data_IF_790572632170
#
_entry.id   IF_790572632170
#
_cell.length_a   1.000
_cell.length_b   1.000
_cell.length_c   1.000
_cell.angle_alpha   90.00
_cell.angle_beta   90.00
_cell.angle_gamma   90.00
#
_symmetry.space_group_name_H-M   'P 1'
#
loop_
_entity.id
_entity.type
_entity.pdbx_description
1 polymer ?
#
# COMPACT_ATOMS: atom_id res chain seq x y z
N UNK A 1 32.83 -8.92 -32.06
CA UNK A 1 31.25 -9.49 -32.43
C UNK A 1 30.63 -9.34 -31.19
N UNK A 2 29.23 -8.57 -31.48
CA UNK A 2 28.42 -8.40 -30.17
C UNK A 2 27.66 -9.53 -29.99
N UNK A 3 27.75 -10.06 -28.59
CA UNK A 3 26.67 -11.06 -28.13
C UNK A 3 25.20 -11.41 -28.44
N UNK A 4 24.70 -12.12 -29.18
CA UNK A 4 23.46 -12.32 -29.51
C UNK A 4 22.27 -12.13 -28.25
N UNK A 5 21.38 -11.13 -28.72
CA UNK A 5 20.31 -10.56 -27.69
C UNK A 5 19.72 -11.47 -26.72
N UNK A 6 19.95 -12.98 -26.89
CA UNK A 6 18.95 -14.09 -26.29
C UNK A 6 20.08 -14.53 -25.14
N UNK A 7 21.55 -14.24 -25.13
CA UNK A 7 22.37 -14.75 -24.01
C UNK A 7 21.96 -14.70 -22.31
N UNK A 8 22.11 -15.61 -21.66
CA UNK A 8 22.20 -15.29 -20.35
C UNK A 8 22.67 -14.44 -19.83
N UNK A 9 22.74 -13.61 -18.87
CA UNK A 9 23.33 -12.65 -17.79
C UNK A 9 24.50 -13.25 -17.83
N UNK A 10 24.86 -14.87 -17.35
CA UNK A 10 25.92 -15.77 -17.21
C UNK A 10 26.69 -15.87 -18.15
N UNK A 11 26.77 -15.98 -19.50
CA UNK A 11 26.88 -16.21 -20.83
C UNK A 11 27.55 -14.59 -21.24
N UNK A 12 26.82 -13.76 -20.89
CA UNK A 12 26.97 -12.49 -21.41
C UNK A 12 28.27 -12.00 -20.42
N UNK A 13 28.30 -12.28 -19.43
CA UNK A 13 29.79 -12.36 -18.03
C UNK A 13 30.91 -12.80 -18.25
N UNK A 14 30.84 -14.00 -19.20
CA UNK A 14 31.48 -15.22 -19.47
C UNK A 14 32.33 -14.12 -20.62
N UNK A 15 31.69 -13.84 -21.65
CA UNK A 15 32.32 -13.37 -22.50
C UNK A 15 33.04 -11.65 -22.93
N UNK A 16 32.06 -11.05 -21.55
CA UNK A 16 32.81 -10.10 -21.33
C UNK A 16 34.12 -10.09 -20.53
N UNK A 17 34.19 -11.00 -19.72
CA UNK A 17 35.48 -11.89 -19.02
C UNK A 17 36.68 -12.30 -19.63
N UNK A 18 35.91 -13.07 -21.08
CA UNK A 18 37.38 -12.83 -22.01
C UNK A 18 37.54 -11.79 -22.91
N UNK A 19 37.01 -11.29 -23.19
CA UNK A 19 37.44 -9.85 -23.75
C UNK A 19 38.41 -9.07 -23.31
N UNK A 20 37.73 -8.76 -21.09
CA UNK A 20 39.16 -8.19 -20.49
C UNK A 20 40.16 -8.99 -20.69
N UNK A 21 40.31 -10.26 -20.63
CA UNK A 21 41.03 -11.08 -20.78
C UNK A 21 42.74 -10.56 -22.25
N UNK A 22 41.59 -10.02 -23.24
CA UNK A 22 42.09 -9.84 -24.45
C UNK A 22 42.64 -8.51 -24.73
N UNK A 23 42.27 -7.88 -23.15
CA UNK A 23 42.95 -6.05 -22.95
C UNK A 23 41.83 -5.04 -23.88
N UNK A 24 41.22 -5.77 -24.21
CA UNK A 24 39.68 -4.47 -24.32
C UNK A 24 39.63 -3.65 -23.53
N UNK A 25 39.03 -2.45 -23.86
CA UNK A 25 38.86 -1.30 -22.50
C UNK A 25 37.27 -1.26 -22.13
N UNK A 26 37.93 -1.54 -20.47
CA UNK A 26 37.04 -2.06 -20.00
C UNK A 26 35.63 -0.58 -19.53
N UNK A 27 36.11 0.57 -19.69
CA UNK A 27 35.16 1.79 -20.21
C UNK A 27 34.44 1.88 -21.46
N UNK A 28 34.63 0.93 -22.13
CA UNK A 28 33.54 0.54 -23.46
C UNK A 28 32.68 -0.44 -23.05
N UNK A 29 33.28 -1.80 -22.62
CA UNK A 29 32.76 -3.06 -22.33
C UNK A 29 31.87 -2.84 -21.53
N UNK A 30 31.62 -2.19 -20.16
CA UNK A 30 31.00 -1.40 -19.57
C UNK A 30 29.51 -0.71 -19.77
N UNK A 31 29.62 0.04 -21.05
CA UNK A 31 28.46 0.36 -21.48
C UNK A 31 27.90 -0.87 -22.61
N UNK A 32 28.50 -0.92 -22.94
CA UNK A 32 27.72 -2.70 -24.05
C UNK A 32 27.12 -3.78 -22.92
N UNK A 33 27.93 -4.08 -21.80
CA UNK A 33 27.22 -4.71 -20.89
C UNK A 33 25.56 -4.27 -20.57
N UNK A 34 25.69 -3.27 -19.98
CA UNK A 34 24.67 -2.64 -19.57
C UNK A 34 23.30 -2.10 -20.31
N UNK A 35 23.88 -1.61 -21.94
CA UNK A 35 22.85 -1.69 -22.97
C UNK A 35 22.38 -3.15 -23.51
N UNK A 36 22.96 -4.22 -23.13
CA UNK A 36 22.29 -5.53 -23.33
C UNK A 36 21.65 -6.10 -22.24
N UNK A 37 21.77 -5.67 -20.87
CA UNK A 37 20.68 -5.77 -20.04
C UNK A 37 19.65 -5.25 -19.86
N UNK A 38 19.86 -3.88 -20.56
CA UNK A 38 18.59 -3.20 -20.91
C UNK A 38 17.49 -3.76 -21.26
N UNK A 39 17.87 -4.20 -22.76
CA UNK A 39 16.67 -4.69 -23.38
C UNK A 39 16.31 -6.33 -22.70
N UNK A 40 17.02 -6.80 -21.61
CA UNK A 40 16.31 -7.76 -21.41
C UNK A 40 15.16 -7.31 -19.90
N UNK A 41 15.75 -6.82 -19.62
CA UNK A 41 15.05 -5.80 -18.30
C UNK A 41 14.20 -4.62 -18.46
N UNK A 42 14.03 -4.63 -19.73
CA UNK A 42 12.53 -3.97 -20.03
C UNK A 42 11.86 -4.95 -20.99
N UNK A 43 12.26 -5.89 -21.41
CA UNK A 43 11.38 -6.71 -21.62
C UNK A 43 10.56 -7.42 -20.35
N UNK A 44 11.08 -7.52 -19.07
CA UNK A 44 10.39 -7.93 -18.19
C UNK A 44 9.31 -7.24 -17.31
N UNK A 45 9.72 -5.28 -17.82
CA UNK A 45 9.09 -4.59 -16.98
C UNK A 45 8.10 -4.67 -18.30
N UNK A 46 8.25 -4.69 -19.53
CA UNK A 46 7.41 -5.08 -20.70
C UNK A 46 6.19 -5.42 -20.27
N UNK A 47 6.48 -7.10 -19.84
CA UNK A 47 5.66 -7.82 -19.71
C UNK A 47 4.83 -7.41 -18.40
N UNK A 48 5.19 -6.81 -16.94
CA UNK A 48 4.93 -6.27 -16.34
C UNK A 48 3.64 -5.28 -16.56
N UNK A 49 3.89 -4.21 -17.39
CA UNK A 49 3.03 -3.31 -17.96
C UNK A 49 1.90 -4.04 -18.74
N UNK A 50 1.95 -4.90 -19.39
CA UNK A 50 0.77 -5.82 -19.92
C UNK A 50 -0.44 -6.77 -18.87
N UNK A 51 0.38 -7.18 -18.26
CA UNK A 51 -0.68 -7.61 -16.82
C UNK A 51 -1.34 -6.74 -16.27
N UNK A 52 -1.32 -4.53 -16.10
CA UNK A 52 -1.95 -4.00 -15.86
C UNK A 52 -3.44 -3.92 -16.67
N UNK A 53 -3.32 -4.50 -17.88
CA UNK A 53 -4.36 -4.14 -19.03
C UNK A 53 -3.89 -2.50 -19.75
N UNK A 54 -4.41 -2.32 -20.80
CA UNK A 54 -4.49 -1.76 -21.60
C UNK A 54 -5.59 -0.48 -21.34
N UNK A 55 -5.48 0.80 -21.56
CA UNK A 55 -6.77 1.57 -21.76
C UNK A 55 -6.69 1.11 -22.95
N UNK A 56 -7.89 0.57 -23.13
CA UNK A 56 -8.90 -0.12 -24.59
C UNK A 56 -9.12 1.85 -25.31
N UNK A 57 -8.67 1.47 -26.35
CA UNK A 57 -8.89 2.48 -27.76
C UNK A 57 -10.71 2.11 -27.72
N UNK A 58 -11.49 2.76 -27.18
CA UNK A 58 -13.02 2.51 -27.18
C UNK A 58 -13.49 2.69 -25.82
N UNK A 59 -15.13 2.72 -25.89
CA UNK A 59 -16.33 2.90 -25.06
C UNK A 59 -16.42 1.88 -24.07
N UNK A 60 -15.64 0.49 -24.05
CA UNK A 60 -15.41 0.03 -23.26
C UNK A 60 -14.32 0.00 -22.03
N UNK A 61 -15.12 -0.63 -20.99
CA UNK A 61 -14.53 -0.64 -19.48
C UNK A 61 -13.05 -1.02 -19.69
N UNK A 62 -12.04 -0.13 -19.11
CA UNK A 62 -10.87 -0.85 -19.25
C UNK A 62 -11.00 -1.83 -18.82
N UNK A 63 -9.75 -2.64 -19.47
CA UNK A 63 -9.49 -4.27 -19.10
C UNK A 63 -9.09 -4.23 -18.47
N UNK A 64 -9.49 -4.69 -16.89
CA UNK A 64 -8.89 -5.21 -15.33
C UNK A 64 -8.06 -5.48 -15.61
N UNK A 65 -6.98 -5.55 -14.36
CA UNK A 65 -5.93 -6.44 -14.42
C UNK A 65 -6.17 -7.74 -14.83
N UNK A 66 -5.11 -8.17 -15.13
CA UNK A 66 -4.80 -10.25 -15.84
C UNK A 66 -4.85 -10.54 -14.15
N UNK A 67 -4.28 -10.60 -13.41
CA UNK A 67 -3.65 -11.15 -12.20
C UNK A 67 -4.52 -10.47 -10.59
N UNK A 68 -4.41 -10.62 -9.80
CA UNK A 68 -4.37 -10.65 -8.47
C UNK A 68 -3.28 -9.45 -7.91
N UNK A 69 -3.12 -9.00 -6.74
CA UNK A 69 -2.05 -8.01 -6.63
C UNK A 69 -0.60 -8.87 -6.26
N UNK A 70 -0.89 -9.94 -5.56
CA UNK A 70 0.01 -11.16 -5.00
C UNK A 70 0.59 -11.54 -6.46
N UNK A 71 0.08 -11.79 -6.84
CA UNK A 71 0.53 -12.65 -8.42
C UNK A 71 1.25 -11.87 -9.25
N UNK A 72 1.13 -10.31 -9.25
CA UNK A 72 1.79 -9.55 -10.33
C UNK A 72 2.89 -8.85 -9.44
N UNK A 73 2.97 -8.92 -8.21
CA UNK A 73 4.19 -8.94 -7.16
C UNK A 73 5.35 -9.72 -7.31
N UNK A 74 4.76 -10.94 -6.87
CA UNK A 74 5.44 -12.38 -7.36
C UNK A 74 6.25 -12.41 -8.62
N UNK A 75 5.22 -12.25 -9.86
CA UNK A 75 5.65 -12.39 -11.09
C UNK A 75 7.17 -10.69 -11.28
N UNK A 76 6.31 -9.60 -10.90
CA UNK A 76 7.87 -8.90 -10.78
C UNK A 76 9.14 -9.09 -10.13
N UNK A 77 8.79 -9.58 -8.52
CA UNK A 77 9.80 -9.69 -7.94
C UNK A 77 10.82 -11.13 -8.84
N UNK A 78 10.48 -12.08 -9.58
CA UNK A 78 10.65 -13.24 -9.26
C UNK A 78 11.29 -12.88 -10.81
N UNK A 79 10.97 -12.19 -11.89
CA UNK A 79 11.14 -11.81 -13.07
C UNK A 79 12.31 -11.16 -13.09
N UNK A 80 11.73 -9.09 -13.24
CA UNK A 80 12.87 -8.36 -13.08
C UNK A 80 13.37 -8.03 -11.79
N UNK A 81 12.89 -7.76 -10.85
CA UNK A 81 13.94 -7.65 -9.53
C UNK A 81 15.26 -8.50 -9.38
N UNK A 82 15.09 -10.23 -9.57
CA UNK A 82 15.76 -11.12 -9.64
C UNK A 82 16.86 -10.91 -10.81
N UNK A 83 16.54 -10.87 -11.61
CA UNK A 83 17.29 -10.69 -12.83
C UNK A 83 18.12 -9.35 -12.77
N UNK A 84 17.72 -7.91 -11.99
CA UNK A 84 18.26 -6.84 -11.39
C UNK A 84 19.65 -7.39 -10.75
N UNK A 85 19.05 -8.03 -9.40
CA UNK A 85 20.06 -8.43 -9.08
C UNK A 85 21.58 -9.30 -9.19
N UNK A 86 20.83 -10.12 -10.74
CA UNK A 86 22.30 -10.88 -11.17
C UNK A 86 22.81 -10.08 -12.26
N UNK A 87 22.23 -9.18 -13.06
CA UNK A 87 23.43 -8.13 -13.25
C UNK A 87 24.07 -7.27 -12.53
N UNK A 88 23.31 -7.07 -11.60
CA UNK A 88 24.31 -6.02 -10.64
C UNK A 88 26.02 -6.52 -9.59
N UNK A 89 25.38 -7.93 -9.28
CA UNK A 89 26.37 -8.73 -8.83
C UNK A 89 27.54 -9.37 -10.11
N UNK A 90 26.69 -9.82 -11.62
CA UNK A 90 27.81 -9.71 -12.43
C UNK A 90 28.81 -8.64 -13.04
N UNK A 91 28.28 -7.33 -13.10
CA UNK A 91 28.50 -5.98 -13.23
C UNK A 91 29.46 -5.86 -12.30
N UNK A 92 29.65 -6.16 -10.53
CA UNK A 92 30.11 -5.25 -9.79
C UNK A 92 31.42 -6.43 -9.67
N UNK A 93 31.28 -7.58 -10.05
CA UNK A 93 32.44 -8.75 -10.06
C UNK A 93 33.17 -8.51 -11.79
N UNK A 94 32.42 -7.79 -12.31
CA UNK A 94 33.45 -7.37 -14.07
C UNK A 94 33.95 -6.56 -13.49
N UNK A 95 33.31 -5.63 -13.10
CA UNK A 95 34.48 -4.25 -13.51
C UNK A 95 34.67 -2.83 -11.82
N UNK A 96 34.21 -3.48 -10.99
CA UNK A 96 34.05 -3.27 -9.76
C UNK A 96 34.88 -3.30 -8.86
N UNK A 97 34.75 -4.69 -8.42
CA UNK A 97 35.60 -5.71 -6.99
C UNK A 97 36.89 -5.92 -7.93
N UNK A 98 37.41 -6.15 -9.13
CA UNK A 98 38.58 -6.43 -10.29
C UNK A 98 39.50 -5.22 -10.54
N UNK A 99 40.44 -5.40 -9.64
CA UNK A 99 41.75 -3.97 -9.62
C UNK A 99 42.50 -4.24 -11.25
N UNK A 100 42.56 -4.81 -11.86
CA UNK A 100 42.90 -5.51 -12.66
C UNK A 100 42.31 -4.60 -14.29
N UNK A 101 41.42 -4.21 -14.60
CA UNK A 101 40.41 -3.66 -15.46
C UNK A 101 40.80 -2.22 -15.71
N UNK A 102 41.42 -1.42 -15.05
CA UNK A 102 41.70 -0.40 -15.21
C UNK A 102 42.10 1.19 -14.53
N UNK A 103 42.23 0.64 -12.91
CA UNK A 103 42.10 0.96 -11.68
C UNK A 103 41.60 1.73 -11.29
N UNK A 104 41.32 2.36 -10.05
CA UNK A 104 40.48 2.95 -9.08
C UNK A 104 39.18 3.80 -10.00
N UNK A 105 40.04 4.76 -10.64
CA UNK A 105 39.29 5.35 -11.61
C UNK A 105 37.72 5.22 -12.57
N UNK A 106 38.25 3.69 -13.03
CA UNK A 106 37.57 3.04 -13.83
C UNK A 106 36.25 2.61 -13.01
N UNK A 107 36.78 1.93 -12.07
CA UNK A 107 35.94 1.04 -10.65
C UNK A 107 34.96 1.97 -10.21
N UNK A 108 35.32 3.45 -9.95
CA UNK A 108 34.28 4.46 -9.51
C UNK A 108 33.23 5.17 -10.55
N UNK A 109 33.74 4.97 -11.82
CA UNK A 109 32.95 5.45 -12.50
C UNK A 109 32.22 3.91 -13.36
N UNK A 110 32.14 2.91 -13.36
CA UNK A 110 31.44 1.47 -13.51
C UNK A 110 30.72 1.70 -12.24
N UNK A 111 31.20 1.78 -11.05
CA UNK A 111 29.91 2.04 -9.78
C UNK A 111 28.94 3.05 -10.13
N UNK A 112 29.49 4.16 -10.69
CA UNK A 112 28.35 5.40 -10.78
C UNK A 112 27.23 5.29 -12.06
N UNK A 113 28.03 4.53 -13.17
CA UNK A 113 27.14 3.81 -13.91
C UNK A 113 25.87 3.12 -13.51
N UNK A 114 26.90 1.94 -13.14
CA UNK A 114 25.57 0.96 -12.51
C UNK A 114 24.96 1.70 -11.12
N UNK A 115 24.81 2.56 -10.75
CA UNK A 115 23.80 3.21 -9.71
C UNK A 115 22.72 4.13 -10.61
N UNK A 116 22.79 4.26 -11.73
CA UNK A 116 22.21 5.31 -12.56
C UNK A 116 21.54 4.48 -13.15
N UNK A 117 21.66 3.24 -13.81
CA UNK A 117 21.09 2.16 -14.42
C UNK A 117 20.04 1.77 -13.92
N UNK A 118 20.28 1.02 -12.95
CA UNK A 118 19.66 0.33 -11.60
C UNK A 118 18.41 1.19 -11.53
N UNK A 119 18.73 2.67 -10.84
CA UNK A 119 17.97 3.70 -10.16
C UNK A 119 16.52 4.09 -11.48
N UNK A 120 17.03 4.24 -12.91
CA UNK A 120 16.26 4.46 -13.69
C UNK A 120 15.32 3.25 -14.35
N UNK A 121 15.61 1.85 -14.10
CA UNK A 121 14.80 1.01 -14.39
C UNK A 121 14.35 0.55 -12.82
N UNK A 122 14.38 0.61 -11.62
CA UNK A 122 13.70 0.60 -10.62
C UNK A 122 12.46 1.68 -10.55
N UNK A 123 13.09 3.12 -10.86
CA UNK A 123 11.87 3.92 -11.03
C UNK A 123 10.43 3.60 -11.37
N UNK A 124 10.76 3.03 -12.95
CA UNK A 124 10.20 2.46 -13.69
C UNK A 124 9.17 1.46 -13.18
N UNK A 125 9.79 0.28 -12.80
CA UNK A 125 9.13 -0.70 -11.47
C UNK A 125 8.07 0.03 -10.84
N UNK A 126 8.54 0.54 -10.06
CA UNK A 126 7.84 1.10 -9.05
C UNK A 126 6.66 1.96 -9.41
N UNK A 127 6.91 2.49 -10.67
CA UNK A 127 5.87 3.19 -11.43
C UNK A 127 4.35 2.09 -11.65
N UNK A 128 5.27 1.03 -11.68
CA UNK A 128 3.95 -0.15 -12.23
C UNK A 128 3.73 -1.05 -10.80
N UNK A 129 3.84 -0.83 -9.75
CA UNK A 129 3.98 -1.43 -8.81
C UNK A 129 2.56 -0.51 -8.17
N UNK A 130 3.17 0.92 -7.90
CA UNK A 130 2.07 1.58 -7.52
C UNK A 130 0.79 1.77 -8.46
N UNK A 131 0.82 1.64 -9.98
CA UNK A 131 -0.64 1.47 -10.45
C UNK A 131 -1.32 0.85 -10.44
N UNK A 132 -0.62 -0.83 -10.01
CA UNK A 132 -1.40 -2.06 -9.49
C UNK A 132 -1.98 -1.70 -8.05
N UNK A 133 -1.35 -1.09 -7.26
CA UNK A 133 -1.76 -0.95 -6.00
C UNK A 133 -3.37 -0.01 -6.42
N UNK A 134 -3.09 0.89 -6.95
CA UNK A 134 -4.26 2.00 -6.87
C UNK A 134 -5.25 1.21 -7.79
N UNK A 135 -5.05 0.36 -8.33
CA UNK A 135 -6.70 -0.24 -9.00
C UNK A 135 -6.97 -0.97 -7.99
N UNK A 136 -6.64 -1.75 -6.96
CA UNK A 136 -7.08 -2.15 -6.00
C UNK A 136 -7.96 -0.89 -4.59
N UNK A 137 -9.20 -1.18 -5.24
CA UNK A 137 -10.41 0.03 -4.50
C UNK A 137 -11.55 -0.54 -3.69
N UNK A 138 -11.38 -1.91 -3.35
CA UNK A 138 -12.18 -2.71 -2.76
C UNK A 138 -12.13 -2.35 -1.41
N UNK A 139 -12.79 -2.01 0.15
CA UNK A 139 -12.71 -2.07 1.13
C UNK A 139 -12.86 -3.63 1.61
N UNK A 140 -12.48 -4.58 1.92
CA UNK A 140 -12.41 -5.95 2.26
C UNK A 140 -11.30 -6.33 2.75
N UNK A 141 -10.77 -7.68 2.57
CA UNK A 141 -9.98 -9.07 3.00
C UNK A 141 -8.97 -8.02 2.38
N UNK A 142 -7.72 -7.67 2.85
CA UNK A 142 -6.40 -6.79 2.59
C UNK A 142 -5.31 -8.04 2.28
N UNK A 143 -6.04 -9.17 2.62
CA UNK A 143 -4.65 -10.19 2.78
C UNK A 143 -3.55 -10.23 1.42
N UNK A 144 -4.21 -10.05 0.30
CA UNK A 144 -3.71 -10.32 -0.87
C UNK A 144 -2.36 -9.10 -1.27
N UNK A 145 -3.40 -8.14 -1.12
CA UNK A 145 -2.45 -6.70 -0.86
C UNK A 145 -1.45 -6.32 0.27
N UNK A 146 -2.05 -7.06 1.88
CA UNK A 146 -0.42 -7.13 2.47
C UNK A 146 0.72 -7.76 2.34
N UNK A 147 0.27 -9.22 1.83
CA UNK A 147 1.29 -10.26 1.49
C UNK A 147 2.06 -9.54 0.11
N UNK A 148 1.16 -8.93 -0.82
CA UNK A 148 2.18 -8.47 -2.32
C UNK A 148 2.81 -7.38 -1.72
N UNK A 149 2.35 -6.48 -0.55
CA UNK A 149 3.05 -5.54 -0.31
C UNK A 149 4.56 -6.25 0.43
N UNK A 150 4.20 -7.01 1.18
CA UNK A 150 5.44 -8.09 2.05
C UNK A 150 6.54 -8.79 1.07
N UNK A 151 6.03 -9.23 0.08
CA UNK A 151 6.67 -10.00 -1.07
C UNK A 151 7.80 -8.85 -1.46
N UNK A 152 7.02 -7.74 -1.87
CA UNK A 152 8.11 -6.60 -2.38
C UNK A 152 8.86 -5.83 -1.62
N UNK A 153 8.36 -5.74 -0.72
CA UNK A 153 9.43 -4.98 0.48
C UNK A 153 10.78 -6.31 1.18
N UNK A 154 10.54 -7.41 1.01
CA UNK A 154 11.24 -8.80 1.39
C UNK A 154 12.43 -8.63 0.17
N UNK A 155 11.79 -8.52 -0.80
CA UNK A 155 12.38 -8.94 -2.48
C UNK A 155 13.00 -8.15 -2.43
N UNK A 156 13.10 -6.31 -2.22
CA UNK A 156 13.94 -5.28 -2.52
C UNK A 156 14.67 -5.34 -1.64
N UNK A 157 14.87 -5.83 -0.79
CA UNK A 157 16.36 -5.83 0.58
C UNK A 157 17.21 -6.92 -0.38
N UNK A 158 17.59 -7.36 -1.20
CA UNK A 158 18.39 -7.91 -1.99
C UNK A 158 19.24 -6.83 -2.96
N UNK A 159 18.73 -5.87 -3.56
CA UNK A 159 18.95 -5.16 -4.20
C UNK A 159 19.76 -4.03 -3.54
N UNK A 160 19.00 -3.68 -2.73
CA UNK A 160 19.47 -2.47 -1.52
C UNK A 160 20.63 -3.10 -0.93
N UNK A 161 20.85 -4.08 -0.13
CA UNK A 161 21.97 -4.81 0.05
C UNK A 161 23.28 -4.70 -1.23
N UNK A 162 23.29 -5.11 -2.26
CA UNK A 162 24.04 -5.01 -3.58
C UNK A 162 24.44 -3.71 -3.85
N UNK A 163 22.94 -2.88 -3.59
CA UNK A 163 23.64 -1.11 -3.98
C UNK A 163 23.28 -0.06 -3.45
N UNK A 164 23.90 -0.16 -2.12
CA UNK A 164 23.46 0.79 -0.73
C UNK A 164 23.83 2.43 -1.04
N UNK A 165 24.08 2.26 -2.34
CA UNK A 165 24.83 3.98 -2.41
C UNK A 165 22.98 4.64 -3.49
N UNK A 166 22.48 3.50 -3.78
CA UNK A 166 20.69 4.09 -4.49
C UNK A 166 19.76 4.41 -3.80
N UNK A 167 18.73 5.02 -3.57
CA UNK A 167 17.36 5.11 -3.33
C UNK A 167 16.62 4.51 -3.35
N UNK A 168 16.87 3.02 -3.84
CA UNK A 168 15.99 2.36 -3.61
C UNK A 168 15.06 2.00 -2.97
N UNK A 169 15.51 2.12 -1.63
CA UNK A 169 15.36 1.65 -0.16
C UNK A 169 14.21 3.16 -0.06
N UNK A 170 14.26 4.08 0.02
CA UNK A 170 13.68 5.21 0.55
C UNK A 170 12.26 4.94 -0.37
N UNK A 171 12.46 4.90 -1.54
CA UNK A 171 11.28 4.92 -2.54
C UNK A 171 10.43 3.64 -2.76
N UNK A 172 11.19 2.70 -2.32
CA UNK A 172 10.33 1.41 -1.73
C UNK A 172 9.45 1.46 -0.27
N UNK A 173 10.13 1.55 0.74
CA UNK A 173 9.22 2.46 1.99
C UNK A 173 8.08 3.38 1.60
N UNK A 174 8.70 4.31 0.96
CA UNK A 174 7.54 5.36 0.76
C UNK A 174 6.29 4.85 -0.14
N UNK A 175 6.48 4.08 -1.08
CA UNK A 175 5.31 3.36 -2.03
C UNK A 175 4.33 2.53 -1.18
N UNK A 176 5.43 1.55 -0.02
CA UNK A 176 4.57 0.61 1.01
C UNK A 176 3.82 1.79 2.08
N UNK A 177 4.50 3.17 2.84
CA UNK A 177 3.67 3.77 3.32
C UNK A 177 2.34 4.44 3.03
N UNK A 178 2.82 4.75 1.75
CA UNK A 178 1.55 5.21 0.98
C UNK A 178 0.67 4.47 0.60
N UNK A 179 0.80 3.10 0.17
CA UNK A 179 -0.37 2.18 0.03
C UNK A 179 -1.00 1.67 1.48
N UNK A 180 -0.43 2.07 2.74
CA UNK A 180 -0.77 1.66 3.80
C UNK A 180 -1.78 2.66 4.31
N UNK A 181 -1.39 4.44 4.08
CA UNK A 181 -2.10 5.26 4.46
C UNK A 181 -3.58 5.46 3.56
N UNK A 182 -3.25 5.26 1.86
CA UNK A 182 -4.56 5.18 0.99
C UNK A 182 -5.70 4.25 1.45
N UNK A 183 -4.84 3.30 2.28
CA UNK A 183 -5.92 2.04 2.42
C UNK A 183 -7.08 2.53 3.75
N UNK A 184 -6.30 3.39 4.21
CA UNK A 184 -6.91 3.81 5.10
C UNK A 184 -8.00 5.09 5.05
N UNK A 185 -7.52 5.64 4.35
CA UNK A 185 -8.18 6.74 4.01
C UNK A 185 -9.46 6.02 3.35
N UNK A 186 -9.61 4.77 2.32
CA UNK A 186 -10.96 4.30 1.88
C UNK A 186 -11.72 3.90 2.58
N UNK A 187 -11.57 3.06 4.29
CA UNK A 187 -11.85 2.42 5.28
C UNK A 187 -12.42 3.88 5.64
N UNK A 188 -11.39 4.82 5.59
CA UNK A 188 -12.42 6.23 6.94
C UNK A 188 -13.86 6.19 5.97
N UNK A 189 -13.42 6.98 4.33
CA UNK A 189 -14.90 7.13 3.89
C UNK A 189 -15.56 6.13 3.50
N UNK A 190 -15.52 4.96 3.15
CA UNK A 190 -16.16 3.80 3.55
C UNK A 190 -17.17 3.26 4.81
N UNK A 191 -17.09 4.28 6.10
CA UNK A 191 -17.37 4.13 7.19
C UNK A 191 -18.11 5.30 7.16
N UNK A 192 -17.79 6.30 6.56
CA UNK A 192 -18.43 7.27 6.45
C UNK A 192 -19.64 7.40 5.91
N UNK A 193 -19.82 6.75 4.51
CA UNK A 193 -20.69 6.12 3.77
C UNK A 193 -21.87 5.37 4.73
N UNK A 194 -21.05 4.47 5.04
CA UNK A 194 -21.85 3.55 5.85
C UNK A 194 -22.48 3.76 6.81
N UNK A 195 -22.02 5.14 7.42
CA UNK A 195 -23.13 5.78 8.31
C UNK A 195 -24.05 6.73 8.28
N UNK A 196 -23.89 7.25 6.85
CA UNK A 196 -25.07 7.95 6.38
C UNK A 196 -26.00 7.44 5.70
N UNK A 197 -25.83 5.77 5.33
CA UNK A 197 -26.94 5.50 4.74
C UNK A 197 -27.45 4.41 5.92
N UNK A 198 -26.66 4.11 6.80
CA UNK A 198 -27.26 4.01 8.09
C UNK A 198 -28.66 5.42 8.73
N UNK A 199 -28.17 7.02 8.61
CA UNK A 199 -29.01 7.49 8.59
C UNK A 199 -30.08 7.77 8.03
N UNK A 200 -29.62 7.37 6.41
CA UNK A 200 -31.08 7.47 5.35
C UNK A 200 -31.88 6.54 6.07
N UNK A 201 -31.44 4.99 6.03
CA UNK A 201 -32.34 4.08 6.42
C UNK A 201 -33.48 4.36 7.78
N UNK A 202 -32.94 4.72 8.66
CA UNK A 202 -33.79 5.88 10.11
C UNK A 202 -34.65 6.98 9.91
N UNK A 203 -34.04 7.60 8.64
CA UNK A 203 -34.85 8.60 8.20
C UNK A 203 -35.99 8.17 7.46
N UNK A 204 -35.82 7.03 6.52
CA UNK A 204 -36.71 6.29 6.00
C UNK A 204 -37.86 5.68 6.54
N UNK A 205 -37.59 4.50 7.60
CA UNK A 205 -38.53 4.14 8.64
C UNK A 205 -39.23 5.06 9.59
N UNK A 206 -38.84 5.94 10.24
CA UNK A 206 -39.69 7.09 10.43
C UNK A 206 -40.44 8.06 9.44
N UNK A 207 -40.00 8.27 8.25
CA UNK A 207 -41.11 8.56 7.36
C UNK A 207 -41.98 7.58 6.59
N UNK A 208 -42.24 6.24 7.29
CA UNK A 208 -42.64 4.92 7.05
C UNK A 208 -44.76 5.18 7.50
N UNK A 209 -45.03 5.32 6.66
CA UNK A 209 -46.60 5.61 6.86
C UNK A 209 -47.26 4.44 7.87
N UNK A 210 -47.83 5.14 9.19
CA UNK A 210 -48.61 3.86 10.11
C UNK A 210 -49.53 3.24 9.43
N UNK A 211 -49.52 1.96 9.21
CA UNK A 211 -50.21 0.91 8.91
C UNK A 211 -51.50 0.78 10.10
N UNK A 212 -52.95 0.88 9.96
CA UNK A 212 -53.70 0.76 10.93
C UNK A 212 -53.41 -0.88 11.50
N UNK A 213 -52.96 -0.61 13.01
CA UNK A 213 -53.07 -1.76 14.11
C UNK A 213 -51.49 -2.13 14.13
N UNK A 214 -50.66 -1.12 13.33
CA UNK A 214 -49.00 -1.45 13.83
C UNK A 214 -48.41 -0.34 14.29
N UNK A 215 -48.15 -0.44 15.57
CA UNK A 215 -47.54 0.65 16.11
C UNK A 215 -46.16 1.24 15.23
N UNK A 216 -45.70 2.67 15.29
CA UNK A 216 -44.80 3.46 14.57
C UNK A 216 -43.67 3.15 14.96
N UNK A 217 -42.75 3.55 13.97
CA UNK A 217 -41.09 3.31 14.22
C UNK A 217 -40.62 3.27 15.94
N UNK A 218 -40.39 2.60 16.12
CA UNK A 218 -39.96 2.38 17.51
C UNK A 218 -38.73 3.06 17.79
N UNK A 219 -38.48 4.20 18.28
CA UNK A 219 -36.41 5.11 18.67
C UNK A 219 -35.83 4.02 19.53
N UNK A 220 -36.06 3.25 19.67
CA UNK A 220 -35.71 2.67 21.25
C UNK A 220 -34.73 1.77 20.04
N UNK A 221 -35.66 0.90 19.35
CA UNK A 221 -35.12 -0.08 18.57
C UNK A 221 -34.18 -0.08 17.92
N UNK A 222 -34.79 1.14 16.77
CA UNK A 222 -33.64 2.09 15.87
C UNK A 222 -32.91 2.16 16.32
N UNK A 223 -32.40 3.11 17.81
CA UNK A 223 -31.29 3.27 17.88
C UNK A 223 -30.19 2.28 18.59
N UNK A 224 -31.08 0.88 18.83
CA UNK A 224 -30.47 -0.27 19.05
C UNK A 224 -29.69 -0.65 17.68
N UNK A 225 -30.07 -0.72 16.89
CA UNK A 225 -29.67 -1.26 15.50
C UNK A 225 -28.75 -0.31 15.38
N UNK A 226 -29.20 0.76 14.88
CA UNK A 226 -28.02 1.51 14.39
C UNK A 226 -26.43 1.48 15.25
N UNK A 227 -26.59 1.94 16.58
CA UNK A 227 -25.50 1.75 17.64
C UNK A 227 -24.97 0.40 17.49
N UNK A 228 -25.34 -0.91 17.38
CA UNK A 228 -24.73 -2.41 16.93
C UNK A 228 -24.24 -2.13 15.78
N UNK A 229 -24.67 -1.42 14.54
CA UNK A 229 -24.16 -1.71 13.11
C UNK A 229 -23.18 -0.85 12.99
N UNK A 230 -23.23 0.29 13.64
CA UNK A 230 -22.12 0.87 13.77
C UNK A 230 -20.64 0.10 14.07
N UNK A 231 -20.74 0.36 15.45
CA UNK A 231 -19.80 -0.60 16.37
C UNK A 231 -18.92 -1.72 15.74
N UNK A 232 -20.14 -2.76 14.92
CA UNK A 232 -20.02 -4.28 14.53
C UNK A 232 -18.79 -3.60 12.81
N UNK A 233 -19.23 -2.41 12.39
CA UNK A 233 -19.06 -2.03 10.89
C UNK A 233 -17.15 -1.35 11.63
N UNK A 234 -16.82 -0.77 12.60
CA UNK A 234 -16.12 -0.59 13.33
C UNK A 234 -14.57 -1.76 13.78
N UNK A 235 -15.27 -3.02 14.13
CA UNK A 235 -14.48 -4.08 14.59
C UNK A 235 -13.99 -4.61 12.99
N UNK A 236 -15.07 -4.95 12.11
CA UNK A 236 -14.75 -5.40 11.02
C UNK A 236 -13.40 -4.96 10.26
N UNK A 237 -13.87 -3.18 10.40
CA UNK A 237 -12.50 -2.36 9.09
C UNK A 237 -11.56 -2.71 10.38
N UNK A 238 -11.26 -2.51 11.79
CA UNK A 238 -9.99 -2.94 12.57
C UNK A 238 -9.54 -3.94 12.15
N UNK A 239 -10.33 -5.04 12.12
CA UNK A 239 -9.88 -6.34 11.69
C UNK A 239 -9.45 -6.29 10.45
N UNK A 240 -9.66 -6.03 9.54
CA UNK A 240 -9.37 -5.76 7.66
C UNK A 240 -7.72 -5.06 7.99
N UNK A 241 -7.64 -4.01 8.80
CA UNK A 241 -6.33 -3.10 8.96
C UNK A 241 -5.26 -3.94 9.97
N UNK A 242 -5.72 -4.35 11.06
CA UNK A 242 -4.84 -5.02 11.76
C UNK A 242 -3.85 -5.97 10.59
N UNK A 243 -4.14 -6.58 9.68
CA UNK A 243 -3.42 -7.34 9.22
C UNK A 243 -2.29 -6.60 8.76
N UNK A 244 -2.03 -5.62 8.00
CA UNK A 244 -0.96 -4.89 8.07
C UNK A 244 0.18 -5.16 9.45
N UNK A 245 -0.33 -5.37 10.55
CA UNK A 245 0.37 -5.49 11.45
C UNK A 245 0.80 -6.83 12.22
N UNK A 246 0.20 -7.64 11.17
CA UNK A 246 0.41 -9.30 11.49
C UNK A 246 1.77 -9.63 11.59
N UNK A 247 2.58 -10.63 12.36
CA UNK A 247 3.52 -11.03 12.69
C UNK A 247 4.61 -11.41 11.90
N UNK A 248 3.78 -12.06 10.97
CA UNK A 248 4.48 -12.44 10.22
C UNK A 248 4.70 -11.72 8.92
N UNK A 249 4.27 -10.75 8.86
CA UNK A 249 5.07 -9.72 8.02
C UNK A 249 6.06 -8.90 8.11
N UNK A 250 7.30 -8.60 7.21
CA UNK A 250 8.56 -8.34 8.22
C UNK A 250 8.51 -6.72 7.77
N UNK A 251 7.44 -6.16 7.01
CA UNK A 251 7.70 -4.62 6.79
C UNK A 251 6.75 -4.05 8.40
N UNK A 252 5.72 -4.82 8.98
CA UNK A 252 5.03 -4.45 10.28
C UNK A 252 6.41 -4.27 11.26
N UNK A 253 6.67 -4.69 11.75
CA UNK A 253 8.11 -4.98 12.66
C UNK A 253 9.02 -3.35 12.48
N UNK A 254 9.30 -2.85 11.07
CA UNK A 254 9.88 -1.98 10.77
C UNK A 254 9.56 -0.69 12.08
N UNK A 255 10.32 0.38 12.56
CA UNK A 255 10.40 1.62 13.12
C UNK A 255 9.11 2.83 11.94
N UNK A 256 9.90 2.77 11.38
CA UNK A 256 9.61 3.64 10.35
C UNK A 256 8.12 3.06 9.83
N UNK A 257 7.55 2.14 9.87
CA UNK A 257 6.06 1.59 9.67
C UNK A 257 4.86 1.77 10.99
N UNK A 258 5.63 0.40 12.04
CA UNK A 258 4.45 0.40 13.18
C UNK A 258 3.99 1.54 13.36
N UNK A 259 4.82 2.51 14.03
CA UNK A 259 4.94 3.84 14.92
C UNK A 259 3.78 4.68 14.31
N UNK A 260 4.37 4.81 13.19
CA UNK A 260 3.49 6.24 12.36
C UNK A 260 1.96 5.30 12.15
N UNK A 261 2.41 4.07 11.45
CA UNK A 261 0.55 3.27 10.93
C UNK A 261 -0.09 3.20 12.32
N UNK A 262 0.28 2.82 13.51
CA UNK A 262 -0.65 2.17 14.53
C UNK A 262 -1.04 3.89 14.77
N UNK A 263 -0.42 4.40 14.93
CA UNK A 263 -0.71 5.57 15.81
C UNK A 263 -1.59 6.66 14.84
N UNK A 264 -0.57 7.61 14.07
CA UNK A 264 -1.50 8.40 13.19
C UNK A 264 -2.36 7.68 12.41
N UNK A 265 -2.38 6.72 11.71
CA UNK A 265 -3.06 5.72 10.48
C UNK A 265 -4.16 5.45 11.29
N UNK A 266 -4.24 4.42 12.06
CA UNK A 266 -5.41 3.49 12.72
C UNK A 266 -6.37 4.25 13.30
N UNK A 267 -5.57 5.00 14.92
CA UNK A 267 -5.68 5.75 16.00
C UNK A 267 -6.72 7.03 15.42
N UNK A 268 -5.65 8.03 15.28
CA UNK A 268 -6.19 9.36 14.72
C UNK A 268 -6.22 9.60 13.29
N UNK A 269 -6.80 8.85 12.32
CA UNK A 269 -6.38 8.94 10.79
C UNK A 269 -7.92 7.96 10.55
N UNK A 270 -8.05 7.02 11.36
CA UNK A 270 -9.27 6.28 10.98
C UNK A 270 -10.74 6.46 12.07
N UNK A 271 -10.14 6.14 13.25
CA UNK A 271 -10.79 5.67 14.51
C UNK A 271 -11.59 7.57 14.86
N UNK A 272 -10.16 8.08 15.21
CA UNK A 272 -10.75 9.53 15.88
C UNK A 272 -11.20 10.78 14.50
N UNK A 273 -11.18 10.52 13.52
CA UNK A 273 -11.35 11.17 12.18
C UNK A 273 -12.64 10.36 12.09
N UNK A 274 -13.16 9.02 12.10
CA UNK A 274 -14.64 8.87 12.08
C UNK A 274 -15.49 9.58 13.36
N UNK A 275 -15.39 9.34 14.49
CA UNK A 275 -15.85 10.03 15.68
C UNK A 275 -16.17 11.21 15.22
N UNK A 276 -15.48 12.09 15.25
CA UNK A 276 -15.19 13.88 14.83
C UNK A 276 -16.52 13.46 13.59
N UNK A 277 -16.30 12.96 12.33
CA UNK A 277 -17.36 13.11 11.56
C UNK A 277 -19.15 12.88 12.00
N UNK A 278 -18.94 12.12 12.63
CA UNK A 278 -20.25 11.28 13.72
C UNK A 278 -20.77 12.57 14.41
N UNK A 279 -19.68 13.32 15.07
CA UNK A 279 -20.24 14.43 16.06
C UNK A 279 -20.50 15.66 14.65
N UNK A 280 -19.80 15.99 13.96
CA UNK A 280 -20.07 16.99 12.85
C UNK A 280 -21.65 16.59 12.35
N UNK A 281 -21.51 15.34 11.76
CA UNK A 281 -22.55 15.19 10.93
C UNK A 281 -24.07 15.15 11.83
N UNK A 282 -24.40 14.83 13.33
CA UNK A 282 -25.13 14.95 14.09
C UNK A 282 -25.42 16.80 14.27
N UNK A 283 -23.62 17.74 14.32
CA UNK A 283 -24.66 19.22 14.61
C UNK A 283 -25.17 19.97 13.37
N UNK A 284 -24.64 19.46 11.77
CA UNK A 284 -25.16 19.48 11.25
C UNK A 284 -27.26 19.53 11.38
N UNK A 285 -27.46 18.31 11.81
CA UNK A 285 -28.83 17.76 11.83
C UNK A 285 -29.13 19.30 12.34
N UNK A 286 -28.90 19.27 13.56
CA UNK A 286 -29.19 20.48 14.36
C UNK A 286 -29.64 22.05 13.89
N UNK A 287 -28.42 22.40 12.78
CA UNK A 287 -28.54 23.68 12.84
C UNK A 287 -29.47 23.77 11.26
N UNK A 288 -29.99 22.91 10.33
CA UNK A 288 -30.99 22.92 9.72
C UNK A 288 -32.05 22.29 9.86
N UNK A 289 -32.59 22.42 11.38
CA UNK A 289 -33.60 22.31 11.77
C UNK A 289 -34.39 23.71 11.70
N UNK A 290 -34.34 24.26 11.41
CA UNK A 290 -35.15 25.85 10.95
C UNK A 290 -35.63 26.28 9.32
N UNK A 291 -34.49 24.99 8.77
CA UNK A 291 -35.50 26.11 7.19
C UNK A 291 -36.14 24.49 6.32
N UNK A 292 -37.07 25.02 5.06
CA UNK A 292 -38.20 24.23 4.51
C UNK A 292 -37.23 22.99 4.13
N UNK A 293 -37.69 22.33 5.15
CA UNK A 293 -36.74 20.67 4.54
C UNK A 293 -36.66 20.01 6.17
N UNK A 294 -37.24 20.39 7.23
CA UNK A 294 -37.01 20.29 8.69
C UNK A 294 -36.50 18.90 8.97
N UNK A 295 -35.60 18.60 9.82
CA UNK A 295 -35.34 17.53 10.03
C UNK A 295 -36.29 16.69 11.27
N UNK A 296 -36.62 15.50 10.97
CA UNK A 296 -37.26 15.02 11.94
C UNK A 296 -37.14 14.73 13.00
N UNK A 297 -37.88 15.45 13.93
CA UNK A 297 -37.79 15.44 15.85
C UNK A 297 -37.10 13.76 16.15
N UNK A 298 -38.03 13.41 15.59
CA UNK A 298 -37.30 11.61 16.04
C UNK A 298 -35.61 11.33 15.52
N UNK A 299 -35.36 11.62 14.61
CA UNK A 299 -33.83 11.82 13.89
C UNK A 299 -32.67 12.54 15.32
N UNK A 300 -33.39 13.61 15.32
CA UNK A 300 -32.73 14.20 15.97
C UNK A 300 -32.47 14.14 17.64
N UNK A 301 -33.70 13.40 18.22
CA UNK A 301 -33.82 13.04 19.62
C UNK A 301 -32.92 11.61 19.31
N UNK A 302 -32.89 10.27 18.61
CA UNK A 302 -31.83 9.53 18.30
C UNK A 302 -30.63 9.75 18.26
N UNK A 303 -30.09 10.64 17.14
CA UNK A 303 -29.16 11.43 17.48
C UNK A 303 -27.87 12.19 18.62
N UNK A 304 -28.98 12.57 19.55
CA UNK A 304 -28.14 13.17 20.94
C UNK A 304 -28.39 12.32 21.50
N UNK A 305 -28.76 10.89 21.43
CA UNK A 305 -29.24 10.13 22.52
C UNK A 305 -27.77 9.16 22.33
N UNK A 306 -27.74 8.97 20.66
CA UNK A 306 -26.38 8.15 20.36
C UNK A 306 -25.19 9.16 20.94
N UNK A 307 -24.92 10.31 20.96
CA UNK A 307 -23.83 11.11 20.98
C UNK A 307 -23.72 10.79 22.77
N UNK A 308 -24.86 10.92 23.53
CA UNK A 308 -25.21 10.41 25.01
C UNK A 308 -23.79 9.42 24.92
N UNK A 309 -24.60 7.70 24.87
CA UNK A 309 -23.97 6.85 24.58
C UNK A 309 -22.41 6.90 24.31
N UNK A 310 -22.53 8.09 22.98
CA UNK A 310 -21.12 8.00 23.21
C UNK A 310 -19.69 8.58 24.25
N UNK A 311 -20.38 9.75 24.41
CA UNK A 311 -19.50 9.82 25.51
C UNK A 311 -19.85 9.43 26.59
N UNK A 312 -20.95 8.68 27.29
CA UNK A 312 -20.23 7.62 28.64
C UNK A 312 -19.26 7.04 28.19
N UNK A 313 -19.82 6.23 27.25
CA UNK A 313 -18.73 4.47 27.33
C UNK A 313 -18.46 4.39 25.51
N UNK A 314 -18.71 4.59 24.58
CA UNK A 314 -18.55 3.80 23.82
C UNK A 314 -17.42 4.24 22.45
N UNK A 315 -17.25 5.78 23.24
CA UNK A 315 -15.98 6.25 22.24
C UNK A 315 -14.40 5.50 22.93
N UNK A 316 -14.87 5.67 24.58
CA UNK A 316 -13.91 5.07 25.27
C UNK A 316 -13.34 3.77 25.06
N UNK A 317 -14.50 2.81 25.02
CA UNK A 317 -14.20 1.39 24.79
C UNK A 317 -13.73 1.15 23.00
N UNK A 318 -14.20 2.63 22.41
CA UNK A 318 -13.42 1.71 20.83
C UNK A 318 -12.16 2.14 21.15
N UNK A 319 -11.83 3.34 21.40
CA UNK A 319 -10.06 3.76 21.87
C UNK A 319 -9.54 3.02 22.31
N UNK A 320 -9.79 2.14 23.50
CA UNK A 320 -9.28 1.06 24.07
C UNK A 320 -8.82 -0.39 23.11
N UNK A 321 -9.72 -0.61 22.24
CA UNK A 321 -10.00 -1.81 21.49
C UNK A 321 -9.28 -1.37 20.66
N UNK A 322 -9.13 -0.45 20.40
CA UNK A 322 -7.97 0.52 19.20
C UNK A 322 -6.93 0.18 19.31
N UNK A 323 -6.29 1.17 20.81
CA UNK A 323 -4.79 1.04 21.46
C UNK A 323 -4.16 -0.77 21.56
N UNK A 324 -5.14 -1.81 22.19
CA UNK A 324 -4.96 -2.79 22.59
C UNK A 324 -4.45 -3.87 21.56
N UNK A 325 -5.52 -4.30 19.84
CA UNK A 325 -5.09 -4.07 19.12
C UNK A 325 -3.19 -3.42 18.37
N UNK A 326 -3.48 -1.89 18.54
CA UNK A 326 -1.87 -1.68 17.46
C UNK A 326 -0.79 -0.67 18.78
N UNK A 327 -1.54 -0.54 19.53
CA UNK A 327 -0.19 0.19 20.57
C UNK A 327 -0.04 -1.29 21.93
N UNK A 328 -0.84 -1.44 22.33
CA UNK A 328 -0.19 -2.57 23.66
C UNK A 328 1.41 -3.27 23.09
N UNK A 329 1.68 -3.05 21.75
CA UNK A 329 3.06 -3.75 21.61
C UNK A 329 4.14 -2.94 21.47
N UNK A 330 3.32 -1.54 21.45
CA UNK A 330 4.47 -0.71 20.93
C UNK A 330 5.40 0.15 22.60
N UNK A 331 4.64 -0.18 23.90
CA UNK A 331 5.29 0.21 24.85
C UNK A 331 6.44 -0.90 25.32
N UNK A 332 6.17 -2.15 24.59
CA UNK A 332 7.39 -3.25 25.03
C UNK A 332 8.72 -2.31 24.19
N UNK A 333 8.59 -1.82 23.14
CA UNK A 333 9.49 -2.11 21.66
C UNK A 333 10.48 -0.41 22.60
N UNK A 334 9.55 0.20 23.37
CA UNK A 334 10.51 1.59 24.14
C UNK A 334 10.90 1.00 25.32
N UNK A 335 10.77 0.04 25.78
CA UNK A 335 11.30 -0.53 27.46
C UNK A 335 12.52 -1.54 26.80
N UNK A 336 12.41 -1.98 25.83
CA UNK A 336 14.22 -2.77 24.57
C UNK A 336 14.73 -2.30 24.49
N UNK A 337 14.44 -0.98 24.64
CA UNK A 337 15.63 0.00 23.73
C UNK A 337 16.77 0.97 24.71
N UNK A 338 16.85 0.43 25.58
CA UNK A 338 17.71 0.73 27.14
C UNK A 338 18.61 -0.06 27.11
#
# INVERSE_FOLDING_TARGET
>A
MPPDAGSSAKELAECVELLLQLDEPAEELCDEFLAHAQSRLAEDLSALEAELGQPGPGPSPPAGPLSDILEFTDKGCNGFVSNTCLVIASYQDLFVHRPAAGGRDVALMAGAKLVEFVDRLMGRYFALVERRIRVEKGVGDNSLLVRGLDRFHRRLQAVIKLLPASNIGAEGTEILVRAAKERIRQYLQALQSFYADCLTDVRQSLAAPRLLGKDGANLAELLGTISASILNQIKSVLAYVHLFTAKDITFSNKPYFKGEFCSQGVREGLIVSFIKYICHTARQFCETAGEKGATPPGLLLLLSRLCLDYENSTISYILTLTDEQFLGQVSDLLYMGQ
#
